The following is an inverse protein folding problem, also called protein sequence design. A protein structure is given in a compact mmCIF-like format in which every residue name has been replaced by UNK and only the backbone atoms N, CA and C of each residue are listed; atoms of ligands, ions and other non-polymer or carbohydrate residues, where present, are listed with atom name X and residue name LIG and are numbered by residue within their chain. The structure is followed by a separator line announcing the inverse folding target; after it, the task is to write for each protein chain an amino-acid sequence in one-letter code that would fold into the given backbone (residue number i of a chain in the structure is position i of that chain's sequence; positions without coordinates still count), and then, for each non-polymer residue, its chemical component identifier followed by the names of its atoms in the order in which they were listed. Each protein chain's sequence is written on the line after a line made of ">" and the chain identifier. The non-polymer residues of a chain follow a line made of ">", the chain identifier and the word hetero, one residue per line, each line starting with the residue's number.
data_IF_311797313563
#
_entry.id   IF_311797313563
#
_cell.length_a   1.000
_cell.length_b   1.000
_cell.length_c   1.000
_cell.angle_alpha   90.00
_cell.angle_beta   90.00
_cell.angle_gamma   90.00
#
_symmetry.space_group_name_H-M   'P 1'
#
loop_
_entity.id
_entity.type
_entity.pdbx_description
1 polymer ?
#
# COMPACT_ATOMS: atom_id res chain seq x y z
N UNK A 1 -46.56 16.35 7.66
CA UNK A 1 -46.00 16.47 8.49
C UNK A 1 -44.37 16.64 8.63
N UNK A 2 -43.93 17.50 7.93
CA UNK A 2 -42.44 17.26 7.57
C UNK A 2 -41.34 17.96 8.42
N UNK A 3 -40.74 17.67 9.25
CA UNK A 3 -39.69 18.11 10.29
C UNK A 3 -38.43 18.49 9.08
N UNK A 4 -38.09 19.65 8.99
CA UNK A 4 -37.17 20.00 8.37
C UNK A 4 -35.92 20.77 9.58
N UNK A 5 -34.83 19.98 10.03
CA UNK A 5 -33.96 20.19 10.92
C UNK A 5 -33.09 21.42 10.18
N UNK A 6 -32.82 21.98 10.92
CA UNK A 6 -32.07 23.10 10.10
C UNK A 6 -30.67 22.85 11.31
N UNK A 7 -29.54 23.00 10.38
CA UNK A 7 -28.14 23.18 10.63
C UNK A 7 -28.11 24.21 11.02
N UNK A 8 -27.60 24.90 12.15
CA UNK A 8 -26.84 26.35 12.43
C UNK A 8 -25.37 25.91 12.80
N UNK A 9 -25.03 26.61 11.09
CA UNK A 9 -23.82 27.01 11.38
C UNK A 9 -23.14 28.21 12.44
N UNK A 10 -22.62 27.90 13.29
CA UNK A 10 -21.92 28.99 14.12
C UNK A 10 -20.49 29.07 14.15
N UNK A 11 -20.01 29.74 13.86
CA UNK A 11 -18.97 30.71 14.48
C UNK A 11 -17.47 30.82 13.93
N UNK A 12 -17.65 31.75 13.16
CA UNK A 12 -16.19 31.91 12.81
C UNK A 12 -15.70 32.86 13.94
N UNK A 13 -14.45 32.05 14.64
CA UNK A 13 -13.43 32.91 15.41
C UNK A 13 -12.22 32.83 14.82
N UNK A 14 -11.87 34.08 14.31
CA UNK A 14 -10.34 34.71 13.54
C UNK A 14 -9.28 33.47 14.94
N UNK A 15 -8.70 33.50 14.59
CA UNK A 15 -7.38 33.44 15.65
C UNK A 15 -6.25 32.81 14.19
N UNK A 16 -5.91 33.41 13.69
CA UNK A 16 -4.57 33.13 12.29
C UNK A 16 -3.29 32.57 13.17
N UNK A 17 -3.38 31.12 13.48
CA UNK A 17 -2.50 30.64 13.54
C UNK A 17 -2.78 29.11 12.31
N UNK A 18 -1.48 29.40 11.67
CA UNK A 18 -1.26 28.53 10.48
C UNK A 18 -0.75 27.20 10.79
N UNK A 19 -2.31 26.17 11.37
CA UNK A 19 -1.16 25.31 11.63
C UNK A 19 -3.17 24.30 11.27
N UNK A 20 -3.03 24.07 9.87
CA UNK A 20 -4.08 22.84 9.59
C UNK A 20 -4.49 21.82 10.40
N UNK A 21 -5.26 21.23 10.96
CA UNK A 21 -5.71 20.42 11.85
C UNK A 21 -4.98 18.90 11.26
N UNK A 22 -4.38 18.09 12.10
CA UNK A 22 -4.01 16.65 11.77
C UNK A 22 -5.31 16.08 10.89
N UNK A 23 -5.19 14.90 10.31
CA UNK A 23 -5.94 14.00 9.92
C UNK A 23 -6.63 13.63 10.73
N UNK A 24 -7.93 13.53 10.19
CA UNK A 24 -8.94 12.64 11.53
C UNK A 24 -9.05 11.08 10.62
N UNK A 25 -8.60 9.89 11.52
CA UNK A 25 -8.73 8.88 11.25
C UNK A 25 -10.57 7.82 11.15
N UNK A 26 -10.18 7.01 10.69
CA UNK A 26 -11.60 6.28 10.64
C UNK A 26 -11.39 5.54 12.45
N UNK A 27 -12.32 5.83 13.31
CA UNK A 27 -12.02 4.89 14.32
C UNK A 27 -13.32 3.45 14.29
N UNK A 28 -12.62 2.61 14.22
CA UNK A 28 -13.22 1.10 13.26
C UNK A 28 -13.68 0.35 14.72
N UNK A 29 -13.83 0.63 16.27
CA UNK A 29 -13.54 -0.11 17.02
C UNK A 29 -12.82 -0.74 17.62
N UNK A 30 -11.64 -0.94 16.84
CA UNK A 30 -10.40 -2.01 17.20
C UNK A 30 -9.26 -1.05 15.92
N UNK A 31 -8.14 -1.00 17.21
CA UNK A 31 -6.49 -0.70 16.60
C UNK A 31 -5.68 -1.74 15.97
N UNK A 32 -5.18 -2.26 15.21
CA UNK A 32 -3.89 -3.22 14.91
C UNK A 32 -3.05 -3.11 15.84
N UNK A 33 -2.51 -3.79 16.98
CA UNK A 33 -1.39 -3.80 17.79
C UNK A 33 -0.37 -4.28 17.45
N UNK A 34 -0.41 -5.46 16.45
CA UNK A 34 0.82 -5.90 16.19
C UNK A 34 0.16 -6.67 14.42
N UNK A 35 1.39 -6.94 13.90
CA UNK A 35 1.82 -7.74 12.67
C UNK A 35 2.92 -8.69 12.67
N UNK A 36 2.88 -10.19 11.99
CA UNK A 36 4.20 -11.02 11.64
C UNK A 36 3.38 -11.89 10.79
N UNK A 37 4.78 -12.32 10.41
CA UNK A 37 5.20 -14.51 9.42
C UNK A 37 5.10 -15.06 10.29
N UNK A 38 4.28 -16.16 10.00
CA UNK A 38 4.32 -17.82 10.34
C UNK A 38 5.12 -18.86 9.58
N UNK A 39 6.09 -19.10 10.46
CA UNK A 39 7.02 -19.96 9.71
C UNK A 39 6.78 -21.45 10.57
N UNK A 40 6.52 -22.66 9.81
CA UNK A 40 5.87 -23.77 10.77
C UNK A 40 5.19 -23.46 11.85
N UNK A 41 5.51 -23.49 12.85
CA UNK A 41 5.07 -23.49 14.49
C UNK A 41 5.48 -22.54 15.13
N UNK A 42 6.55 -21.27 14.44
CA UNK A 42 6.47 -19.99 14.79
C UNK A 42 6.33 -18.98 14.48
N UNK A 43 5.78 -17.53 15.15
CA UNK A 43 5.23 -16.50 14.77
C UNK A 43 6.43 -15.47 15.09
N UNK A 44 6.71 -14.81 13.55
CA UNK A 44 8.02 -13.75 13.88
C UNK A 44 6.92 -12.64 13.48
N UNK A 45 7.36 -12.00 14.58
CA UNK A 45 6.88 -10.47 14.65
C UNK A 45 7.62 -9.33 13.92
N UNK A 46 6.88 -8.69 12.76
CA UNK A 46 7.01 -7.88 11.90
C UNK A 46 6.93 -6.00 12.34
N UNK A 47 5.96 -5.93 13.00
CA UNK A 47 5.72 -4.65 13.41
C UNK A 47 4.67 -4.65 14.90
N UNK A 48 5.43 -3.76 15.50
CA UNK A 48 4.04 -3.13 16.74
C UNK A 48 4.04 -1.86 16.81
N UNK A 49 2.61 -1.35 16.77
CA UNK A 49 2.09 -0.48 16.38
C UNK A 49 1.86 0.59 18.04
N UNK A 50 2.44 1.67 17.81
CA UNK A 50 1.65 2.43 18.98
C UNK A 50 0.83 3.83 18.23
N UNK A 51 -0.26 4.15 18.95
CA UNK A 51 -0.75 5.48 18.86
C UNK A 51 -0.94 6.77 19.46
N UNK A 52 -0.89 7.64 19.34
CA UNK A 52 -1.47 8.81 20.14
C UNK A 52 -2.76 8.89 20.55
N UNK A 53 -3.22 9.49 20.95
CA UNK A 53 -4.58 9.65 21.72
C UNK A 53 -5.60 10.29 20.73
N UNK A 54 -5.20 10.58 19.67
CA UNK A 54 -5.97 11.61 18.27
C UNK A 54 -6.34 9.68 17.41
N UNK A 55 -5.67 8.56 18.05
CA UNK A 55 -5.61 7.36 17.47
C UNK A 55 -4.99 7.27 16.26
N UNK A 56 -3.29 8.19 15.68
CA UNK A 56 -2.77 8.68 14.57
C UNK A 56 -1.60 7.76 14.82
N UNK A 57 -0.94 7.00 14.07
CA UNK A 57 0.10 6.32 14.31
C UNK A 57 1.10 7.05 14.86
N UNK A 58 1.70 6.58 15.96
CA UNK A 58 2.99 7.33 16.69
C UNK A 58 4.54 6.91 16.44
N UNK A 59 4.64 5.65 16.66
CA UNK A 59 5.65 5.07 16.36
C UNK A 59 5.25 3.52 16.50
N UNK A 60 6.57 3.09 15.91
CA UNK A 60 6.20 1.44 15.17
C UNK A 60 7.88 0.89 15.91
N UNK A 61 7.59 -0.72 16.60
CA UNK A 61 9.11 -1.38 16.69
C UNK A 61 8.92 -2.45 15.85
N UNK A 62 10.10 -2.91 14.97
CA UNK A 62 10.55 -3.76 14.28
C UNK A 62 11.81 -4.85 15.01
N UNK A 63 11.18 -5.65 15.42
CA UNK A 63 12.58 -6.57 15.84
C UNK A 63 14.07 -6.94 14.91
N UNK A 64 15.07 -6.39 15.30
CA UNK A 64 16.20 -6.79 14.87
C UNK A 64 16.13 -8.03 14.61
N UNK A 65 17.66 -8.92 14.28
CA UNK A 65 18.41 -9.96 14.18
C UNK A 65 18.89 -10.32 15.08
N UNK A 66 19.31 -9.18 15.69
CA UNK A 66 20.77 -8.92 16.69
C UNK A 66 20.10 -9.19 17.97
N UNK A 67 18.79 -8.97 18.40
CA UNK A 67 17.82 -9.08 19.48
C UNK A 67 17.32 -7.43 20.05
N UNK A 68 17.51 -7.03 18.97
CA UNK A 68 17.44 -5.47 19.19
C UNK A 68 15.73 -5.11 18.64
N UNK A 69 15.82 -3.64 18.67
CA UNK A 69 13.88 -3.35 17.90
C UNK A 69 14.79 -2.15 17.07
N UNK A 70 14.50 -1.93 15.67
CA UNK A 70 14.19 -0.83 15.08
C UNK A 70 13.19 -0.09 15.28
N UNK A 71 13.22 1.23 15.59
CA UNK A 71 12.06 2.07 15.99
C UNK A 71 11.89 2.91 14.99
N UNK A 72 10.18 3.42 14.44
CA UNK A 72 10.15 4.53 13.59
C UNK A 72 9.16 5.33 14.45
N UNK A 73 9.41 6.92 14.52
CA UNK A 73 8.65 7.47 15.30
C UNK A 73 7.89 8.22 14.20
N UNK A 74 6.67 9.01 14.61
CA UNK A 74 5.78 9.62 13.57
C UNK A 74 5.18 10.71 14.45
N UNK A 75 5.85 12.02 13.90
CA UNK A 75 5.85 13.28 15.11
C UNK A 75 4.45 13.76 14.40
N UNK A 76 3.75 14.48 14.50
CA UNK A 76 2.19 15.16 13.90
C UNK A 76 2.90 16.57 14.17
N UNK A 77 2.18 17.29 13.57
CA UNK A 77 2.41 18.68 13.26
C UNK A 77 1.25 19.68 12.30
N UNK A 78 0.03 19.53 13.13
CA UNK A 78 -1.11 19.95 12.26
C UNK A 78 -1.05 19.30 11.04
N UNK A 79 -1.39 19.28 9.79
CA UNK A 79 -1.49 18.46 8.76
C UNK A 79 -0.22 17.48 8.05
N UNK A 80 1.06 17.80 9.00
CA UNK A 80 1.99 17.23 8.61
C UNK A 80 2.64 16.06 9.41
N UNK A 81 2.89 15.12 8.59
CA UNK A 81 3.93 13.83 9.61
C UNK A 81 4.88 13.84 8.68
N UNK A 82 6.18 13.66 10.20
CA UNK A 82 7.43 13.61 9.98
C UNK A 82 7.54 12.03 10.53
N UNK A 83 8.25 11.37 9.65
CA UNK A 83 8.72 9.93 10.59
C UNK A 83 10.54 10.18 10.97
N UNK A 84 10.79 9.43 11.52
CA UNK A 84 12.40 8.96 11.88
C UNK A 84 12.08 7.82 12.57
N UNK A 85 13.46 7.35 11.86
CA UNK A 85 13.69 5.91 12.32
C UNK A 85 15.27 5.64 13.07
N UNK A 86 14.85 5.30 14.30
CA UNK A 86 16.21 5.02 14.67
C UNK A 86 16.23 3.20 15.30
N UNK A 87 17.82 2.94 15.35
CA UNK A 87 17.56 1.80 15.31
C UNK A 87 18.67 1.96 17.74
N UNK A 88 17.92 0.87 17.72
CA UNK A 88 18.61 0.69 19.38
C UNK A 88 19.47 0.39 20.01
N UNK A 89 20.56 -0.23 18.71
CA UNK A 89 21.98 -0.89 19.08
C UNK A 89 23.09 -0.05 18.13
N UNK A 90 22.62 1.11 17.89
CA UNK A 90 23.50 2.41 17.55
C UNK A 90 23.12 3.84 18.24
N UNK A 91 23.36 4.85 18.85
CA UNK A 91 23.52 5.89 19.48
C UNK A 91 23.23 7.03 17.66
N UNK A 92 23.25 6.25 16.81
CA UNK A 92 22.88 7.33 15.13
C UNK A 92 21.89 7.19 15.43
N UNK A 93 21.22 8.11 15.17
CA UNK A 93 19.67 8.76 14.32
C UNK A 93 20.34 8.85 12.91
N UNK A 94 20.08 7.83 12.24
CA UNK A 94 20.14 7.61 10.61
C UNK A 94 19.30 8.46 10.17
N UNK A 95 19.29 9.48 9.50
CA UNK A 95 18.91 10.87 8.86
C UNK A 95 18.44 10.21 7.47
N UNK A 96 18.70 9.03 7.14
CA UNK A 96 18.66 8.75 6.01
C UNK A 96 17.02 8.27 5.92
N UNK A 97 16.39 8.61 6.44
CA UNK A 97 14.94 7.80 6.94
C UNK A 97 13.83 8.68 6.92
N UNK A 98 13.92 10.22 6.77
CA UNK A 98 13.33 11.41 7.09
C UNK A 98 12.41 11.51 6.05
N UNK A 99 10.81 11.11 6.27
CA UNK A 99 10.01 10.91 5.51
C UNK A 99 8.79 12.29 5.85
N UNK A 100 8.87 13.57 5.14
CA UNK A 100 7.84 14.55 5.61
C UNK A 100 6.35 14.01 4.88
N UNK A 101 5.51 13.57 5.36
CA UNK A 101 3.85 13.84 4.91
C UNK A 101 3.12 15.04 5.00
N UNK A 102 3.26 15.28 3.61
CA UNK A 102 1.42 16.25 4.00
C UNK A 102 0.48 15.81 3.31
N UNK A 103 -0.87 16.38 4.76
CA UNK A 103 -2.39 16.00 4.07
C UNK A 103 -3.18 17.19 3.93
N UNK A 104 -3.91 17.00 3.33
CA UNK A 104 -5.23 18.14 2.42
C UNK A 104 -6.67 16.87 2.49
N UNK A 105 -7.49 17.63 3.90
CA UNK A 105 -8.88 17.43 3.45
C UNK A 105 -9.06 15.48 4.07
N UNK A 106 -7.97 15.18 4.92
CA UNK A 106 -7.94 13.82 5.18
C UNK A 106 -7.62 12.64 4.35
N UNK A 107 -6.43 13.28 3.51
CA UNK A 107 -5.63 12.66 2.46
C UNK A 107 -3.85 13.06 2.18
N UNK A 108 -3.58 11.60 2.21
CA UNK A 108 -1.96 12.28 2.03
C UNK A 108 -2.02 13.20 0.72
N UNK A 109 -1.08 14.31 0.60
CA UNK A 109 -1.08 15.21 -0.69
C UNK A 109 0.57 15.05 -1.53
N UNK A 110 1.08 14.76 -0.76
CA UNK A 110 2.45 15.22 -0.79
C UNK A 110 3.15 13.96 0.38
N UNK A 111 4.66 13.79 -0.32
CA UNK A 111 5.83 13.32 0.39
C UNK A 111 6.89 13.23 0.29
N UNK A 112 7.68 13.87 0.94
CA UNK A 112 9.17 14.28 0.64
C UNK A 112 10.27 13.67 1.45
N UNK A 113 11.12 13.39 0.55
CA UNK A 113 12.34 12.47 1.30
C UNK A 113 13.68 13.08 0.70
N UNK A 114 14.92 13.18 1.13
CA UNK A 114 15.91 13.74 0.75
C UNK A 114 16.39 13.18 -0.73
N UNK A 115 15.34 12.39 -1.18
CA UNK A 115 16.18 11.64 -2.56
C UNK A 115 15.05 11.73 -3.36
N UNK A 116 13.34 12.28 -3.20
CA UNK A 116 12.17 12.11 -3.60
C UNK A 116 11.27 13.21 -3.14
N UNK A 117 10.23 13.23 -4.18
CA UNK A 117 9.29 14.11 -3.94
C UNK A 117 7.77 13.80 -4.66
N UNK A 118 6.88 12.92 -3.61
CA UNK A 118 5.75 11.75 -4.56
C UNK A 118 4.48 13.13 -4.15
N UNK A 119 3.51 12.84 -5.22
CA UNK A 119 2.31 13.44 -5.48
C UNK A 119 1.29 12.68 -5.66
N UNK A 120 0.21 12.78 -4.80
CA UNK A 120 -1.13 12.10 -5.01
C UNK A 120 -2.03 12.52 -5.17
N UNK A 121 -2.98 11.89 -6.13
CA UNK A 121 -4.38 12.48 -7.05
C UNK A 121 -5.68 11.32 -6.48
N UNK A 122 -6.49 12.44 -6.28
CA UNK A 122 -7.59 11.64 -5.84
C UNK A 122 -8.73 12.15 -6.38
N UNK A 123 -9.86 11.14 -7.11
CA UNK A 123 -10.89 11.45 -7.45
C UNK A 123 -12.12 11.99 -6.34
N UNK A 124 -13.21 12.76 -6.81
CA UNK A 124 -14.12 12.95 -6.06
C UNK A 124 -15.04 12.70 -4.71
N UNK A 125 -14.58 11.11 -4.68
CA UNK A 125 -15.37 10.45 -3.56
C UNK A 125 -13.88 9.51 -2.84
N UNK A 126 -12.83 10.57 -3.15
CA UNK A 126 -11.70 10.47 -2.22
C UNK A 126 -10.97 8.93 -2.57
N UNK A 127 -10.79 8.48 -3.48
CA UNK A 127 -10.60 7.57 -4.08
C UNK A 127 -9.48 7.90 -4.52
N UNK A 128 -7.88 6.81 -4.47
CA UNK A 128 -6.70 7.39 -5.15
C UNK A 128 -6.59 6.63 -6.42
N UNK A 129 -6.72 7.78 -7.45
CA UNK A 129 -6.19 7.53 -8.98
C UNK A 129 -4.47 7.47 -9.52
N UNK A 130 -4.09 8.15 -8.91
CA UNK A 130 -2.68 8.06 -8.98
C UNK A 130 -1.78 9.28 -8.47
N UNK A 131 -0.12 8.58 -8.68
CA UNK A 131 1.01 8.99 -7.49
C UNK A 131 1.96 8.98 -8.47
N UNK A 132 2.51 9.72 -8.70
CA UNK A 132 3.57 11.05 -9.54
C UNK A 132 4.94 10.94 -8.19
N UNK A 133 5.96 10.38 -8.50
CA UNK A 133 7.48 10.80 -7.89
C UNK A 133 8.28 11.11 -8.53
N UNK A 134 9.01 12.24 -8.59
CA UNK A 134 10.10 12.72 -9.12
C UNK A 134 11.86 12.37 -7.80
N UNK A 135 12.41 11.57 -8.74
CA UNK A 135 13.76 11.57 -7.74
C UNK A 135 14.69 12.60 -7.76
N UNK A 136 15.67 13.14 -6.92
CA UNK A 136 16.86 13.80 -7.41
C UNK A 136 17.58 13.38 -8.16
N UNK A 137 17.87 11.97 -8.78
CA UNK A 137 18.65 11.44 -9.86
C UNK A 137 17.73 11.41 -11.16
N UNK A 138 16.78 12.37 -11.50
CA UNK A 138 15.83 12.44 -12.26
C UNK A 138 15.01 10.96 -12.91
N UNK A 139 14.94 10.14 -11.78
CA UNK A 139 13.98 9.11 -12.11
C UNK A 139 12.72 9.35 -11.42
N UNK A 140 11.78 9.16 -12.55
CA UNK A 140 10.04 9.45 -12.78
C UNK A 140 9.94 8.56 -12.66
N UNK A 141 8.51 8.05 -11.77
CA UNK A 141 7.61 6.98 -11.28
C UNK A 141 6.12 7.61 -11.29
N UNK A 142 5.41 6.66 -12.43
CA UNK A 142 4.10 7.21 -12.34
C UNK A 142 3.10 6.09 -12.16
N UNK A 143 2.39 6.05 -11.12
CA UNK A 143 1.14 4.67 -10.74
C UNK A 143 0.15 5.47 -11.54
N UNK A 144 -1.41 4.48 -12.15
CA UNK A 144 -2.36 4.87 -12.53
C UNK A 144 -3.52 3.59 -12.00
N UNK A 145 -4.26 4.26 -11.39
CA UNK A 145 -4.97 2.98 -10.39
C UNK A 145 -6.67 2.66 -11.45
N UNK A 146 -6.82 1.78 -11.74
CA UNK A 146 -7.98 2.09 -12.45
C UNK A 146 -8.93 0.49 -11.68
N UNK A 147 -9.99 1.47 -11.40
CA UNK A 147 -11.47 0.70 -10.57
C UNK A 147 -12.25 0.29 -11.39
N UNK A 148 -13.21 -0.42 -11.41
CA UNK A 148 -13.93 -1.64 -11.64
C UNK A 148 -15.44 -1.85 -10.26
N UNK A 149 -16.44 -1.34 -10.54
CA UNK A 149 -17.42 -1.94 -9.43
C UNK A 149 -16.93 -0.92 -8.22
N UNK A 150 -16.39 -0.22 -8.00
CA UNK A 150 -15.86 -0.16 -6.60
C UNK A 150 -14.91 0.04 -6.20
N UNK A 151 -13.81 -1.28 -6.81
CA UNK A 151 -12.64 -2.31 -6.77
C UNK A 151 -11.62 -1.67 -7.32
N UNK A 152 -10.23 -2.04 -6.75
CA UNK A 152 -9.27 -1.69 -7.61
C UNK A 152 -9.18 -3.04 -8.90
N UNK A 153 -9.15 -2.93 -9.89
CA UNK A 153 -8.64 -3.86 -10.56
C UNK A 153 -7.82 -3.65 -11.46
N UNK A 154 -6.97 -2.47 -11.23
CA UNK A 154 -5.81 -2.51 -11.95
C UNK A 154 -4.77 -1.36 -11.20
N UNK A 155 -3.72 -2.04 -10.95
CA UNK A 155 -2.50 -0.36 -11.10
C UNK A 155 -1.13 -0.86 -12.51
N UNK A 156 -1.48 0.55 -12.72
CA UNK A 156 -0.46 0.69 -13.92
C UNK A 156 0.89 1.47 -13.34
N UNK A 157 2.15 0.49 -13.24
CA UNK A 157 3.21 1.92 -12.43
C UNK A 157 4.23 1.97 -13.83
N UNK A 158 5.01 3.24 -14.12
CA UNK A 158 6.16 3.63 -15.14
C UNK A 158 7.05 3.94 -14.06
N UNK A 159 8.38 3.54 -14.63
CA UNK A 159 9.37 3.35 -13.87
C UNK A 159 10.30 3.59 -15.08
N UNK A 160 11.15 4.84 -14.68
CA UNK A 160 12.16 5.62 -15.68
C UNK A 160 12.11 6.44 -17.01
N UNK A 161 12.61 7.14 -17.73
CA UNK A 161 12.63 7.92 -18.69
C UNK A 161 13.26 7.86 -19.88
N UNK A 162 12.26 7.65 -20.76
CA UNK A 162 13.27 7.64 -22.23
C UNK A 162 12.65 6.67 -22.67
N UNK A 163 13.33 5.95 -23.06
CA UNK A 163 13.67 4.84 -23.67
C UNK A 163 14.26 3.43 -22.74
N UNK A 164 14.33 4.06 -21.47
CA UNK A 164 14.63 3.17 -20.18
C UNK A 164 13.76 3.00 -19.53
N UNK A 165 12.60 3.61 -19.68
CA UNK A 165 11.15 3.32 -19.01
C UNK A 165 10.41 2.05 -19.41
N UNK A 166 10.03 1.27 -18.35
CA UNK A 166 9.65 0.02 -17.66
C UNK A 166 8.25 0.22 -17.42
N UNK A 167 7.26 -0.51 -17.74
CA UNK A 167 5.80 -0.28 -17.25
C UNK A 167 5.73 -1.82 -16.46
N UNK A 168 5.12 -1.46 -15.00
CA UNK A 168 4.89 -2.77 -14.15
C UNK A 168 3.21 -2.45 -14.48
N UNK A 169 2.68 -3.80 -14.64
CA UNK A 169 1.00 -3.85 -14.32
C UNK A 169 0.74 -5.25 -13.67
N UNK A 170 -0.68 -4.28 -12.41
CA UNK A 170 -0.64 -5.24 -11.63
C UNK A 170 -2.71 -5.29 -11.96
N UNK A 171 -2.77 -6.53 -11.68
CA UNK A 171 -4.61 -6.93 -11.95
C UNK A 171 -4.84 -7.93 -11.01
N UNK A 172 -5.98 -7.50 -10.42
CA UNK A 172 -6.84 -8.38 -9.06
C UNK A 172 -8.07 -8.83 -9.99
N UNK A 173 -8.49 -9.81 -8.89
CA UNK A 173 -9.68 -10.48 -8.70
C UNK A 173 -10.21 -10.40 -7.77
N UNK A 174 -11.27 -10.69 -7.32
CA UNK A 174 -11.88 -10.75 -6.08
C UNK A 174 -13.15 -12.25 -6.25
N UNK A 175 -13.00 -12.94 -5.13
CA UNK A 175 -14.26 -13.63 -5.26
C UNK A 175 -15.34 -13.04 -3.96
N UNK A 176 -15.58 -12.36 -3.86
CA UNK A 176 -16.21 -11.86 -2.52
C UNK A 176 -16.27 -11.73 -1.39
N UNK A 177 -14.92 -12.12 -1.28
CA UNK A 177 -14.94 -11.75 0.37
C UNK A 177 -14.14 -10.51 1.32
N UNK A 178 -15.34 -10.03 1.92
CA UNK A 178 -15.33 -8.77 2.67
C UNK A 178 -14.55 -9.09 3.84
N UNK A 179 -14.41 -7.52 4.12
CA UNK A 179 -13.83 -7.55 5.69
C UNK A 179 -14.08 -6.14 6.36
N UNK A 180 -14.35 -6.02 7.32
CA UNK A 180 -14.54 -4.51 8.20
C UNK A 180 -13.15 -3.43 8.52
N UNK A 181 -13.19 -3.08 7.54
CA UNK A 181 -11.90 -1.59 7.73
C UNK A 181 -10.94 -1.76 6.74
N UNK A 182 -10.22 -2.96 7.03
CA UNK A 182 -8.78 -2.65 6.32
C UNK A 182 -8.30 -3.65 5.38
N UNK A 183 -8.41 -3.54 4.08
CA UNK A 183 -7.88 -4.22 2.96
C UNK A 183 -6.37 -4.47 3.38
N UNK A 184 -5.83 -5.04 4.11
CA UNK A 184 -4.42 -4.81 3.83
C UNK A 184 -3.51 -5.78 3.12
N UNK A 185 -2.05 -4.39 2.95
CA UNK A 185 -1.07 -4.83 2.43
C UNK A 185 -0.54 -5.34 0.88
N UNK A 186 -1.65 -6.12 -0.13
CA UNK A 186 -1.52 -5.80 -0.89
C UNK A 186 -0.93 -4.67 -2.16
N UNK A 187 -2.00 -3.88 -1.89
CA UNK A 187 -1.88 -2.51 -2.76
C UNK A 187 -1.29 -1.68 -1.65
N UNK A 188 -1.05 -1.71 -0.42
CA UNK A 188 0.33 -1.04 0.26
C UNK A 188 1.48 -1.62 -0.62
N UNK A 189 1.33 -2.66 -0.49
CA UNK A 189 2.71 -2.99 -1.04
C UNK A 189 3.80 -2.76 -1.81
N UNK A 190 2.68 -2.54 -2.49
CA UNK A 190 2.91 -1.84 -4.24
C UNK A 190 3.32 -0.31 -4.08
N UNK A 191 2.13 0.61 -3.29
CA UNK A 191 2.78 1.81 -3.09
C UNK A 191 4.23 1.96 -2.88
N UNK A 192 4.43 1.21 -1.44
CA UNK A 192 5.70 1.16 -0.75
C UNK A 192 6.39 1.35 -1.76
N UNK A 193 6.84 -0.30 -2.78
CA UNK A 193 7.69 -0.46 -3.30
C UNK A 193 8.04 0.60 -4.14
N UNK A 194 6.61 1.20 -4.94
CA UNK A 194 7.52 2.24 -6.20
C UNK A 194 7.32 3.94 -6.04
N UNK A 195 7.00 3.95 -4.70
CA UNK A 195 6.86 5.60 -3.87
C UNK A 195 7.59 5.92 -2.84
N UNK A 196 8.00 4.71 -1.78
CA UNK A 196 8.66 4.70 -0.78
C UNK A 196 7.49 5.24 0.44
N UNK A 197 6.22 5.21 0.55
CA UNK A 197 5.35 5.96 1.33
C UNK A 197 6.18 4.66 2.41
N UNK A 198 5.47 5.23 3.61
CA UNK A 198 6.07 4.73 5.48
C UNK A 198 5.03 3.34 5.26
N UNK A 199 5.52 2.24 4.89
CA UNK A 199 4.81 1.30 4.74
C UNK A 199 3.60 1.33 6.26
N UNK A 200 4.06 1.22 7.39
CA UNK A 200 3.48 1.38 8.82
C UNK A 200 2.01 1.92 8.37
N UNK A 201 2.57 3.29 8.17
CA UNK A 201 1.46 4.31 7.73
C UNK A 201 0.09 3.58 6.81
N UNK A 202 0.46 3.11 6.04
CA UNK A 202 -0.09 2.13 4.68
C UNK A 202 -1.11 1.11 5.24
N UNK A 203 -0.54 0.32 6.10
CA UNK A 203 -1.34 -0.68 7.03
C UNK A 203 -2.40 -0.19 7.78
N UNK A 204 -1.78 0.66 8.65
CA UNK A 204 -2.51 1.01 9.89
C UNK A 204 -3.54 1.89 9.38
N UNK A 205 -3.49 2.91 8.80
CA UNK A 205 -4.63 4.22 8.04
C UNK A 205 -4.15 4.12 6.53
N UNK A 206 -4.79 3.17 5.85
CA UNK A 206 -4.27 3.18 4.37
C UNK A 206 -5.98 3.93 3.87
N UNK A 207 -6.56 4.59 4.43
CA UNK A 207 -7.57 5.60 4.14
C UNK A 207 -6.84 6.81 3.63
N UNK A 208 -5.69 7.02 4.71
CA UNK A 208 -4.81 8.43 4.55
C UNK A 208 -4.92 8.65 2.96
N UNK A 209 -4.75 7.22 2.25
CA UNK A 209 -4.25 7.23 0.74
C UNK A 209 -5.35 6.56 0.03
N UNK A 210 -6.49 7.15 0.40
CA UNK A 210 -7.59 6.54 -0.39
C UNK A 210 -7.82 4.79 -0.96
N UNK A 211 -6.84 4.07 0.12
CA UNK A 211 -6.61 2.88 -0.88
C UNK A 211 -7.89 1.39 -0.14
N UNK A 212 -8.32 2.50 0.94
CA UNK A 212 -9.70 1.35 1.65
C UNK A 212 -10.55 0.94 0.90
N UNK A 213 -10.71 -0.62 1.03
CA UNK A 213 -11.86 -0.89 0.28
C UNK A 213 -12.43 -2.00 0.93
N UNK A 214 -13.00 -2.74 1.33
CA UNK A 214 -14.30 -3.50 2.32
C UNK A 214 -14.10 -5.05 1.34
N UNK A 215 -13.46 -4.89 0.14
CA UNK A 215 -13.46 -6.50 -0.41
C UNK A 215 -12.41 -6.92 -0.79
N UNK A 216 -11.89 -8.15 -0.05
CA UNK A 216 -9.94 -8.74 -0.18
C UNK A 216 -9.91 -9.33 -1.62
N UNK A 217 -8.92 -8.81 -2.52
CA UNK A 217 -8.44 -9.69 -3.93
C UNK A 217 -8.10 -11.33 -3.32
N UNK A 218 -8.80 -12.11 -4.18
CA UNK A 218 -8.53 -13.34 -3.97
C UNK A 218 -7.32 -13.74 -4.95
N UNK A 219 -6.97 -12.89 -6.10
CA UNK A 219 -5.44 -12.99 -6.96
C UNK A 219 -5.31 -11.92 -7.21
N UNK A 220 -3.28 -12.31 -7.20
CA UNK A 220 -3.15 -10.51 -8.00
C UNK A 220 -2.45 -11.46 -9.36
N UNK A 221 -2.03 -10.59 -10.34
CA UNK A 221 -0.80 -11.03 -11.55
C UNK A 221 -0.38 -9.23 -11.76
N UNK A 222 0.97 -9.65 -11.47
CA UNK A 222 1.89 -8.64 -12.43
C UNK A 222 2.61 -9.13 -13.43
N UNK A 223 3.06 -7.99 -14.93
CA UNK A 223 3.38 -7.88 -15.87
C UNK A 223 4.52 -6.90 -15.92
N UNK A 224 5.92 -7.04 -16.03
CA UNK A 224 6.45 -6.33 -16.36
C UNK A 224 7.67 -6.35 -17.51
N UNK A 225 7.15 -4.77 -18.42
CA UNK A 225 7.63 -5.05 -19.36
C UNK A 225 8.46 -3.97 -19.81
N UNK A 226 9.20 -3.77 -20.97
CA UNK A 226 9.52 -2.32 -21.21
C UNK A 226 8.56 -1.68 -21.72
N UNK A 227 9.06 -0.40 -21.44
CA UNK A 227 7.97 0.62 -22.15
C UNK A 227 7.48 0.74 -23.58
N UNK A 228 8.37 0.36 -24.68
CA UNK A 228 8.49 0.50 -25.75
C UNK A 228 9.07 -0.47 -26.35
N UNK A 229 9.04 -1.79 -27.30
CA UNK A 229 9.83 -2.58 -27.84
C UNK A 229 9.33 -3.34 -28.81
N UNK A 230 10.00 -3.13 -29.87
CA UNK A 230 10.13 -3.52 -31.88
C UNK A 230 9.83 -5.33 -32.03
N UNK A 231 10.63 -6.18 -30.97
CA UNK A 231 10.89 -7.13 -30.83
C UNK A 231 10.20 -7.87 -30.06
N UNK A 232 10.21 -9.59 -29.63
CA UNK A 232 10.18 -9.94 -28.79
C UNK A 232 11.05 -10.03 -27.32
N UNK A 233 10.09 -9.88 -26.67
CA UNK A 233 10.74 -9.51 -25.57
C UNK A 233 10.07 -10.35 -23.97
N UNK A 234 11.43 -10.83 -23.16
CA UNK A 234 11.29 -11.87 -22.04
C UNK A 234 10.73 -11.49 -21.00
N UNK A 235 9.56 -11.48 -20.42
CA UNK A 235 8.80 -10.68 -19.51
C UNK A 235 8.87 -11.50 -18.45
N UNK A 236 8.83 -11.01 -17.38
CA UNK A 236 8.56 -11.93 -16.13
C UNK A 236 6.89 -11.07 -15.36
N UNK A 237 6.91 -12.62 -15.32
CA UNK A 237 4.97 -12.57 -14.77
C UNK A 237 4.56 -13.24 -13.69
N UNK A 238 4.46 -12.50 -12.67
CA UNK A 238 4.74 -12.87 -11.39
C UNK A 238 2.39 -13.43 -10.65
N UNK A 239 2.48 -14.44 -10.63
CA UNK A 239 0.70 -14.60 -10.31
C UNK A 239 0.57 -14.54 -8.54
N UNK A 240 0.27 -14.45 -7.58
CA UNK A 240 -0.43 -14.79 -6.47
C UNK A 240 -1.69 -14.84 -6.16
N UNK A 241 -1.86 -16.12 -5.57
CA UNK A 241 -2.87 -16.45 -4.83
C UNK A 241 -3.30 -16.05 -3.65
N UNK A 242 -4.29 -15.70 -2.51
CA UNK A 242 -4.67 -14.97 -1.66
C UNK A 242 -5.79 -16.18 -0.86
N UNK A 243 -5.60 -16.42 0.20
CA UNK A 243 -6.33 -17.08 1.17
C UNK A 243 -5.69 -16.29 2.40
N UNK A 244 -7.65 -15.54 2.76
CA UNK A 244 -7.96 -14.95 4.17
C UNK A 244 -8.63 -15.05 5.14
N UNK A 245 -7.88 -14.66 6.05
CA UNK A 245 -8.76 -14.73 7.87
C UNK A 245 -9.20 -13.83 7.91
N UNK A 246 -10.69 -14.06 8.81
CA UNK A 246 -11.16 -13.01 9.54
C UNK A 246 -11.58 -13.56 10.92
N UNK A 247 -11.88 -12.70 11.46
CA UNK A 247 -12.42 -13.00 13.05
C UNK A 247 -13.64 -12.61 12.87
N UNK A 248 -14.51 -12.73 13.95
CA UNK A 248 -16.03 -13.23 14.11
C UNK A 248 -17.09 -11.62 13.71
N UNK A 249 -16.01 -10.66 13.88
CA UNK A 249 -16.63 -9.02 13.69
C UNK A 249 -16.19 -8.54 12.32
N UNK A 250 -15.22 -9.33 11.19
CA UNK A 250 -14.96 -8.96 10.00
C UNK A 250 -13.96 -8.31 9.70
N UNK A 251 -12.64 -8.35 10.60
CA UNK A 251 -11.15 -8.24 11.13
C UNK A 251 -9.93 -8.98 10.33
N UNK A 252 -9.45 -8.56 9.25
CA UNK A 252 -8.27 -9.74 8.87
C UNK A 252 -7.34 -9.51 10.16
N UNK A 253 -7.19 -10.98 10.39
CA UNK A 253 -6.44 -11.92 11.59
C UNK A 253 -5.41 -12.47 10.96
N UNK A 254 -5.43 -12.81 9.36
CA UNK A 254 -4.09 -13.32 8.83
C UNK A 254 -4.58 -13.49 7.21
N UNK A 255 -3.48 -13.70 6.70
CA UNK A 255 -3.48 -14.65 5.47
C UNK A 255 -2.50 -14.94 4.47
N UNK A 256 -2.50 -16.09 3.66
CA UNK A 256 -1.54 -16.21 2.99
C UNK A 256 -1.52 -16.01 1.30
N UNK A 257 -0.11 -16.43 1.73
CA UNK A 257 0.19 -16.19 -0.38
C UNK A 257 0.65 -17.26 -0.53
N UNK A 258 0.28 -17.28 -1.89
CA UNK A 258 0.76 -18.69 -2.77
C UNK A 258 1.46 -17.81 -3.70
N UNK A 259 2.73 -17.68 -4.81
CA UNK A 259 3.40 -16.73 -5.30
C UNK A 259 4.37 -17.53 -6.36
N UNK A 260 3.96 -17.47 -7.58
CA UNK A 260 4.52 -17.98 -8.62
C UNK A 260 5.05 -17.13 -9.44
N UNK A 261 5.89 -17.25 -10.13
CA UNK A 261 6.94 -16.44 -10.87
C UNK A 261 7.51 -16.88 -12.39
N UNK A 262 7.04 -17.26 -13.47
CA UNK A 262 7.51 -17.12 -14.85
C UNK A 262 8.32 -16.46 -16.11
N UNK A 263 8.94 -16.58 -16.61
CA UNK A 263 9.07 -16.22 -17.95
C UNK A 263 8.70 -15.91 -19.06
N UNK A 264 7.98 -15.39 -19.85
CA UNK A 264 7.62 -15.90 -21.02
C UNK A 264 7.93 -14.42 -22.31
N UNK A 265 7.69 -15.15 -23.28
CA UNK A 265 8.57 -14.55 -24.57
C UNK A 265 6.66 -14.07 -25.07
N UNK A 266 6.75 -12.45 -24.72
CA UNK A 266 5.96 -11.51 -25.39
C UNK A 266 6.45 -10.62 -26.51
N UNK A 267 5.30 -10.49 -27.04
CA UNK A 267 5.43 -9.77 -28.57
C UNK A 267 4.71 -8.09 -28.72
N UNK A 268 5.23 -7.47 -28.88
CA UNK A 268 4.31 -6.06 -28.97
C UNK A 268 2.84 -5.94 -29.12
N UNK A 269 2.33 -7.05 -29.85
CA UNK A 269 1.01 -6.88 -30.09
C UNK A 269 0.12 -7.53 -28.84
N UNK A 270 1.03 -8.44 -28.04
CA UNK A 270 0.97 -9.09 -26.72
C UNK A 270 0.36 -8.27 -25.90
N UNK A 271 1.68 -7.27 -25.44
CA UNK A 271 1.68 -6.06 -25.00
C UNK A 271 0.30 -4.91 -25.50
N UNK A 272 0.38 -4.67 -26.23
CA UNK A 272 -0.90 -3.51 -26.84
C UNK A 272 -2.20 -4.36 -26.00
N UNK A 273 -2.34 -5.67 -26.79
CA UNK A 273 -3.98 -5.78 -27.08
C UNK A 273 -4.61 -6.52 -26.03
N UNK A 274 -3.69 -7.97 -25.98
CA UNK A 274 -4.23 -9.24 -25.14
C UNK A 274 -3.57 -9.71 -23.76
N UNK A 275 -3.37 -8.63 -22.74
CA UNK A 275 -2.41 -9.27 -21.71
C UNK A 275 -3.28 -10.32 -20.94
N UNK A 276 -4.80 -11.00 -21.41
CA UNK A 276 -5.33 -11.37 -21.03
C UNK A 276 -4.61 -13.56 -21.17
N UNK A 277 -4.67 -13.07 -22.17
CA UNK A 277 -3.76 -14.28 -23.13
C UNK A 277 -2.62 -14.66 -22.60
N UNK A 278 -1.92 -13.51 -22.16
CA UNK A 278 -0.34 -13.51 -21.79
C UNK A 278 -0.44 -14.53 -20.23
N UNK A 279 -1.24 -13.70 -19.60
CA UNK A 279 -1.81 -14.18 -18.39
C UNK A 279 -2.21 -15.67 -17.83
N UNK A 280 -2.85 -16.17 -19.02
CA UNK A 280 -3.69 -17.70 -19.38
C UNK A 280 -2.41 -18.53 -19.82
N UNK A 281 -1.54 -18.27 -20.63
CA UNK A 281 -0.47 -18.89 -20.97
C UNK A 281 1.07 -18.83 -19.99
N UNK A 282 0.92 -17.64 -19.29
CA UNK A 282 1.58 -18.09 -17.34
C UNK A 282 0.94 -18.82 -16.50
N UNK A 283 -0.25 -19.05 -16.53
CA UNK A 283 -1.05 -19.84 -16.02
C UNK A 283 -0.67 -21.23 -16.03
N UNK A 284 -0.86 -21.31 -17.36
CA UNK A 284 -0.65 -22.83 -17.93
C UNK A 284 0.90 -23.40 -17.71
N UNK A 285 1.69 -22.85 -17.67
CA UNK A 285 3.40 -22.57 -17.51
C UNK A 285 3.37 -23.48 -16.44
N UNK A 286 2.57 -22.15 -15.01
CA UNK A 286 2.81 -22.52 -13.53
C UNK A 286 2.60 -23.19 -13.03
N UNK A 287 0.85 -24.22 -13.47
CA UNK A 287 0.18 -25.15 -13.25
C UNK A 287 1.59 -26.86 -13.33
N UNK A 288 2.68 -26.39 -14.13
CA UNK A 288 3.33 -27.58 -14.34
C UNK A 288 4.39 -28.23 -13.38
N UNK A 289 4.35 -26.91 -12.02
CA UNK A 289 4.86 -27.08 -11.35
C UNK A 289 4.46 -26.48 -9.83
N UNK A 290 3.45 -27.27 -9.73
CA UNK A 290 2.44 -27.21 -8.33
C UNK A 290 2.78 -28.22 -7.17
N UNK A 291 3.65 -27.66 -6.26
CA UNK A 291 3.81 -28.46 -5.05
C UNK A 291 3.74 -27.70 -3.92
N UNK A 292 2.06 -27.67 -4.08
CA UNK A 292 1.00 -28.25 -2.30
C UNK A 292 1.14 -26.31 -1.47
N UNK A 293 2.00 -26.02 -0.84
CA UNK A 293 1.60 -25.34 0.26
C UNK A 293 1.97 -23.82 0.07
N UNK A 294 1.29 -23.22 0.89
CA UNK A 294 1.17 -21.69 0.82
C UNK A 294 3.26 -20.99 1.14
N UNK A 295 3.29 -19.96 0.85
CA UNK A 295 4.78 -19.94 0.65
C UNK A 295 4.80 -19.18 2.00
N UNK A 296 4.14 -18.30 2.43
CA UNK A 296 3.76 -16.96 3.14
C UNK A 296 2.65 -16.99 4.31
N UNK A 297 2.68 -17.05 5.33
CA UNK A 297 1.60 -16.96 6.15
C UNK A 297 1.38 -15.73 7.16
N UNK A 298 0.97 -14.53 6.94
CA UNK A 298 0.73 -13.61 7.68
C UNK A 298 -0.18 -13.65 8.53
N UNK A 299 0.15 -13.03 10.02
CA UNK A 299 -0.96 -13.04 11.34
C UNK A 299 -1.23 -11.29 11.68
N UNK A 300 -2.10 -10.93 12.25
CA UNK A 300 -2.63 -9.77 12.79
C UNK A 300 -3.50 -9.57 13.96
N UNK A 301 -3.27 -9.27 15.12
CA UNK A 301 -3.38 -8.90 16.20
C UNK A 301 -3.81 -7.76 16.37
N UNK A 302 -5.64 -7.48 16.56
CA UNK A 302 -6.29 -6.59 16.82
C UNK A 302 -6.70 -6.43 18.95
N UNK A 303 -6.64 -4.95 18.86
CA UNK A 303 -6.94 -4.94 20.38
C UNK A 303 -8.94 -4.37 20.73
#
# INVERSE_FOLDING_TARGET
>A
MAMVAAMTLTGCDDDNKDGAAPPKVQNMGKTLQRYGVIKGEWKHERGLFYYNDNGLLDRTSVPTAEGGSLFTNYTWDGNKMLTNAQDTNSDNITNDYIVTCTFGGNRLQTQESPYATCNFVYSSDGSLTSAHMKSTRDEEREARITYADGRIAAIDVRVGDGDRQRKTKYTFTYAGQTCNGMCFDVFTKIIQKHFGTPRSLLIVHPELIGLRRNELPSTMSSIEIPYSFTAPFNATVTMESYKWETDRQGFVTGFSIKSKTTNLDITPSDAANNQASVLKRAAARADSHDDGDWDTTYYFEWN
#
